data_IF_259213548348
#
_entry.id   IF_259213548348
#
_cell.length_a   1.000
_cell.length_b   1.000
_cell.length_c   1.000
_cell.angle_alpha   90.00
_cell.angle_beta   90.00
_cell.angle_gamma   90.00
#
_symmetry.space_group_name_H-M   'P 1'
#
loop_
_entity.id
_entity.type
_entity.pdbx_description
1 polymer ?
#
# COMPACT_ATOMS: atom_id res chain seq x y z
N UNK A 1 -6.49 -2.91 -0.53
CA UNK A 1 -5.29 -1.96 0.39
C UNK A 1 -5.72 -0.25 1.13
N UNK A 2 -6.14 -0.10 2.20
CA UNK A 2 -6.69 1.03 2.59
C UNK A 2 -5.61 2.48 2.54
N UNK A 3 -4.50 2.15 2.04
CA UNK A 3 -3.39 2.96 1.81
C UNK A 3 -2.62 3.05 0.59
N UNK A 4 -3.11 3.76 -0.50
CA UNK A 4 -2.50 3.41 -1.78
C UNK A 4 -1.54 4.60 -1.51
N UNK A 5 -1.67 5.44 -1.13
CA UNK A 5 -1.08 6.47 -1.47
C UNK A 5 0.44 6.07 -0.46
N UNK A 6 0.89 5.68 0.72
CA UNK A 6 2.14 5.43 0.80
C UNK A 6 2.24 4.10 0.45
N UNK A 7 1.50 2.62 0.15
CA UNK A 7 2.02 1.64 -0.33
C UNK A 7 3.25 1.71 -1.55
N UNK A 8 3.67 2.36 -2.42
CA UNK A 8 4.57 1.91 -2.96
C UNK A 8 5.75 3.21 -2.88
N UNK A 9 5.57 3.95 -1.79
CA UNK A 9 6.73 5.02 -1.12
C UNK A 9 8.33 3.98 -0.07
N UNK A 10 9.24 4.31 -0.30
CA UNK A 10 9.92 3.40 0.25
C UNK A 10 10.34 4.35 1.84
N UNK A 11 10.64 3.07 2.44
CA UNK A 11 10.27 3.79 3.82
C UNK A 11 11.61 4.87 3.81
N UNK A 12 13.06 4.63 3.39
CA UNK A 12 14.27 5.15 3.19
C UNK A 12 14.11 6.37 2.92
N UNK A 13 13.41 6.57 1.58
CA UNK A 13 12.92 7.89 0.73
C UNK A 13 12.28 8.87 1.58
N UNK A 14 10.91 7.88 2.25
CA UNK A 14 10.42 8.38 3.23
C UNK A 14 10.60 9.37 4.09
N UNK A 15 11.16 8.98 4.87
CA UNK A 15 12.48 9.33 6.11
C UNK A 15 13.23 10.70 6.09
N UNK A 16 13.96 10.58 4.31
CA UNK A 16 14.14 11.70 3.90
C UNK A 16 13.30 12.97 3.58
N UNK A 17 12.35 12.73 2.47
CA UNK A 17 12.04 13.93 2.37
C UNK A 17 10.36 14.04 2.02
N UNK A 18 9.85 15.17 2.27
CA UNK A 18 8.41 15.41 2.78
C UNK A 18 7.57 14.26 1.55
N UNK A 19 6.54 14.25 1.93
CA UNK A 19 5.12 13.62 1.15
C UNK A 19 4.20 14.61 1.54
N UNK A 20 3.38 14.80 0.77
CA UNK A 20 1.90 14.97 1.44
C UNK A 20 1.19 13.73 1.38
N UNK A 21 0.68 14.08 2.47
CA UNK A 21 0.08 12.54 3.31
C UNK A 21 -1.24 12.68 2.83
N UNK A 22 -2.13 13.22 2.08
CA UNK A 22 -3.54 13.75 1.39
C UNK A 22 -3.13 13.11 0.12
N UNK A 23 -2.56 13.73 -0.68
CA UNK A 23 -1.91 13.17 -2.04
C UNK A 23 -1.20 12.01 -2.25
N UNK A 24 -0.19 11.78 -1.68
CA UNK A 24 0.93 11.09 -1.68
C UNK A 24 1.95 10.91 -2.58
N UNK A 25 1.87 12.82 -3.25
CA UNK A 25 2.86 12.91 -4.06
C UNK A 25 4.68 13.37 -3.02
N UNK A 26 5.35 13.29 -3.75
CA UNK A 26 6.80 13.95 -3.43
C UNK A 26 6.65 15.77 -3.53
N UNK A 27 6.75 16.42 -2.23
CA UNK A 27 7.05 17.87 -2.37
C UNK A 27 8.06 17.93 -3.11
N UNK A 28 8.28 18.93 -4.09
CA UNK A 28 9.53 19.59 -4.66
C UNK A 28 9.54 21.16 -4.70
N UNK A 29 10.58 21.70 -4.44
CA UNK A 29 11.18 23.02 -4.63
C UNK A 29 11.81 22.71 -5.97
N UNK A 30 11.87 23.71 -6.72
CA UNK A 30 12.47 24.20 -7.83
C UNK A 30 12.88 22.82 -8.87
N UNK A 31 12.66 21.76 -8.66
CA UNK A 31 12.39 20.34 -9.36
C UNK A 31 12.96 19.39 -7.93
N UNK A 32 13.75 20.19 -7.30
CA UNK A 32 14.48 18.86 -6.31
C UNK A 32 13.37 18.96 -5.21
N UNK A 33 13.31 17.36 -4.92
CA UNK A 33 12.80 16.96 -3.31
C UNK A 33 13.08 17.73 -1.95
N UNK A 34 12.16 18.37 -1.29
CA UNK A 34 12.43 18.81 0.13
C UNK A 34 12.63 17.84 1.07
N UNK A 35 13.90 17.90 1.39
CA UNK A 35 13.90 17.34 2.67
C UNK A 35 13.35 17.45 4.48
N UNK A 36 13.53 16.88 4.90
CA UNK A 36 12.13 16.37 6.22
C UNK A 36 13.25 17.03 7.08
N UNK A 37 11.97 18.70 7.60
CA UNK A 37 12.79 19.12 9.10
C UNK A 37 12.03 18.85 9.83
N UNK A 38 11.12 18.18 10.03
CA UNK A 38 9.98 17.45 11.04
C UNK A 38 9.92 15.86 10.98
N UNK A 39 10.14 14.87 11.93
CA UNK A 39 10.14 13.59 11.94
C UNK A 39 9.22 13.00 11.36
N UNK A 40 9.64 11.99 10.24
CA UNK A 40 8.23 11.06 9.79
C UNK A 40 7.55 10.56 9.90
N UNK A 41 5.74 10.39 9.78
CA UNK A 41 4.89 10.13 10.19
C UNK A 41 5.14 8.81 10.81
N UNK A 42 6.10 7.69 11.11
CA UNK A 42 6.34 6.37 11.17
C UNK A 42 6.97 6.85 12.49
N UNK A 43 7.69 7.92 12.85
CA UNK A 43 8.72 8.27 13.90
C UNK A 43 8.38 9.50 14.86
N UNK A 44 7.19 10.10 14.12
CA UNK A 44 6.50 11.18 15.03
C UNK A 44 5.16 10.67 15.98
N UNK A 45 5.43 11.19 17.44
CA UNK A 45 4.53 10.69 18.37
C UNK A 45 3.14 11.87 18.63
N UNK A 46 3.36 12.56 17.77
CA UNK A 46 2.05 13.60 17.44
C UNK A 46 1.27 13.32 16.38
N UNK A 47 1.74 12.14 15.54
CA UNK A 47 0.81 11.90 14.42
C UNK A 47 0.00 10.93 14.81
N UNK A 48 -1.46 11.63 14.30
CA UNK A 48 -2.71 10.70 15.18
C UNK A 48 -2.81 9.14 14.60
N UNK A 49 -2.04 8.78 13.52
CA UNK A 49 -2.63 7.50 13.04
C UNK A 49 -1.21 6.57 13.02
N UNK A 50 0.08 7.45 13.15
CA UNK A 50 1.32 6.65 12.72
C UNK A 50 0.91 6.54 10.94
N UNK A 51 2.20 5.66 10.99
CA UNK A 51 2.29 5.10 9.56
C UNK A 51 1.43 3.76 9.12
N UNK A 52 0.78 3.56 8.57
CA UNK A 52 -0.08 2.37 7.84
C UNK A 52 0.84 1.42 7.31
N UNK A 53 2.47 1.55 7.17
CA UNK A 53 3.41 0.31 7.02
C UNK A 53 4.18 0.11 8.06
N UNK A 54 3.95 0.69 8.96
CA UNK A 54 4.99 0.48 10.44
C UNK A 54 6.04 1.27 10.19
N UNK A 55 6.90 0.91 11.21
CA UNK A 55 8.63 1.67 10.67
C UNK A 55 9.58 0.77 10.42
N UNK A 56 10.45 1.39 9.88
CA UNK A 56 11.96 0.39 9.59
C UNK A 56 12.13 -0.68 9.92
N UNK A 57 12.27 -0.14 11.26
CA UNK A 57 12.33 -1.38 11.97
C UNK A 57 11.28 -2.35 12.93
N UNK A 58 10.42 -1.62 12.45
CA UNK A 58 9.09 -2.53 12.60
C UNK A 58 7.89 -2.89 11.87
N UNK A 59 8.19 -2.95 10.30
CA UNK A 59 7.55 -2.55 9.32
C UNK A 59 6.18 -4.05 9.45
N UNK A 60 5.43 -3.53 9.53
CA UNK A 60 3.50 -4.38 9.53
C UNK A 60 3.04 -5.63 8.07
N UNK A 61 3.68 -6.16 8.15
CA UNK A 61 3.64 -7.59 7.45
C UNK A 61 2.98 -8.32 7.65
N UNK A 62 2.49 -9.35 6.69
CA UNK A 62 1.59 -10.46 6.75
C UNK A 62 2.26 -11.35 7.88
N UNK A 63 1.73 -12.17 8.85
CA UNK A 63 2.23 -13.06 9.73
C UNK A 63 2.28 -14.08 8.85
N UNK A 64 3.47 -15.12 9.35
CA UNK A 64 3.73 -16.59 8.58
C UNK A 64 2.41 -17.25 7.82
N UNK A 65 0.95 -17.79 8.61
CA UNK A 65 -0.35 -18.06 8.68
C UNK A 65 -0.80 -17.53 7.19
N UNK A 66 -1.10 -16.19 7.44
CA UNK A 66 -1.90 -15.39 6.33
C UNK A 66 -0.88 -15.18 5.04
N UNK A 67 0.67 -15.16 4.97
CA UNK A 67 1.38 -15.68 4.03
C UNK A 67 1.19 -17.01 2.99
N UNK A 68 0.78 -17.79 3.67
CA UNK A 68 0.59 -18.96 3.23
C UNK A 68 -0.41 -19.11 2.62
N UNK A 69 -1.56 -18.55 3.22
CA UNK A 69 -2.91 -18.34 3.16
C UNK A 69 -3.12 -17.61 1.66
N UNK A 70 -2.32 -15.88 1.81
CA UNK A 70 -2.16 -15.41 0.12
C UNK A 70 -1.48 -16.62 -0.90
N UNK A 71 -0.62 -17.05 -0.63
CA UNK A 71 0.45 -17.74 -1.23
C UNK A 71 -0.50 -18.94 -2.02
N UNK A 72 -1.73 -19.61 -0.75
CA UNK A 72 -2.12 -20.82 -1.45
C UNK A 72 -3.35 -20.28 -2.73
N UNK A 73 -4.42 -19.35 -2.02
CA UNK A 73 -5.31 -18.51 -2.71
C UNK A 73 -4.64 -18.50 -4.18
N UNK A 74 -3.47 -17.68 -4.50
CA UNK A 74 -2.96 -17.37 -5.40
C UNK A 74 -2.90 -18.67 -6.58
N UNK A 75 -2.21 -19.56 -5.74
CA UNK A 75 -1.94 -20.97 -6.46
C UNK A 75 -3.09 -21.38 -6.88
N UNK A 76 -4.21 -21.54 -6.03
CA UNK A 76 -5.50 -21.85 -6.37
C UNK A 76 -6.65 -20.62 -7.37
N UNK A 77 -6.46 -19.79 -7.34
CA UNK A 77 -6.62 -18.86 -8.11
C UNK A 77 -6.53 -18.53 -9.68
N UNK A 78 -5.07 -19.18 -9.99
CA UNK A 78 -4.04 -19.16 -11.34
C UNK A 78 -4.53 -20.75 -11.50
N UNK A 79 -4.76 -21.48 -11.27
CA UNK A 79 -5.53 -22.96 -11.56
C UNK A 79 -7.17 -22.70 -11.94
N UNK A 80 -7.28 -22.21 -11.24
CA UNK A 80 -9.32 -22.19 -11.34
C UNK A 80 -9.68 -23.58 -10.21
N UNK A 81 -8.89 -24.09 -9.55
CA UNK A 81 -9.11 -25.46 -8.37
C UNK A 81 -9.13 -24.94 -7.22
N UNK A 82 -10.38 -24.99 -6.76
CA UNK A 82 -10.20 -24.68 -4.84
C UNK A 82 -10.73 -25.84 -4.34
N UNK A 83 -10.09 -26.60 -3.37
CA UNK A 83 -10.49 -27.33 -2.00
C UNK A 83 -11.77 -27.41 -2.02
N UNK A 84 -12.60 -28.30 -1.76
CA UNK A 84 -13.95 -28.02 -1.15
C UNK A 84 -13.85 -28.05 -0.02
N UNK A 85 -13.61 -27.02 1.12
CA UNK A 85 -13.22 -26.26 2.25
C UNK A 85 -13.81 -25.45 2.60
N UNK A 86 -14.76 -25.25 3.84
CA UNK A 86 -15.46 -23.55 4.15
C UNK A 86 -14.44 -22.99 4.67
N UNK A 87 -13.40 -23.21 4.95
CA UNK A 87 -12.62 -21.67 5.43
C UNK A 87 -11.59 -21.65 4.31
N UNK A 88 -11.35 -22.33 3.61
CA UNK A 88 -10.79 -22.22 1.96
C UNK A 88 -11.75 -21.44 1.26
N UNK A 89 -12.58 -21.73 1.14
CA UNK A 89 -14.22 -20.53 0.59
C UNK A 89 -13.76 -19.31 0.98
N UNK A 90 -14.00 -19.39 2.40
CA UNK A 90 -14.34 -18.05 3.15
C UNK A 90 -13.35 -17.08 3.21
N UNK A 91 -11.74 -17.54 3.36
CA UNK A 91 -10.52 -16.59 3.31
C UNK A 91 -10.16 -15.95 1.49
N UNK A 92 -10.66 -16.98 0.60
CA UNK A 92 -10.52 -16.79 -1.28
C UNK A 92 -11.51 -15.79 -1.12
N UNK A 93 -12.87 -15.82 -0.63
CA UNK A 93 -13.64 -14.27 -0.73
C UNK A 93 -13.13 -13.27 0.02
N UNK A 94 -12.84 -13.51 1.08
CA UNK A 94 -11.59 -12.39 1.42
C UNK A 94 -10.36 -11.64 0.42
N UNK A 95 -9.74 -12.65 0.44
CA UNK A 95 -9.12 -12.01 -0.58
C UNK A 95 -9.03 -12.09 -2.00
N UNK A 96 -10.06 -12.28 -2.08
CA UNK A 96 -10.85 -11.86 -3.72
C UNK A 96 -11.02 -10.63 -3.76
N UNK A 97 -11.86 -9.89 -2.71
CA UNK A 97 -12.51 -8.41 -2.17
C UNK A 97 -11.65 -7.68 -2.14
N UNK A 98 -10.65 -8.14 -1.54
CA UNK A 98 -9.25 -7.51 -1.27
C UNK A 98 -8.47 -6.97 -2.47
N UNK A 99 -8.73 -8.31 -3.74
CA UNK A 99 -7.71 -7.72 -4.77
C UNK A 99 -8.38 -7.06 -5.54
N UNK A 100 -9.77 -7.44 -5.63
CA UNK A 100 -10.30 -6.40 -6.28
C UNK A 100 -10.56 -4.41 -6.37
N UNK A 101 -11.08 -4.45 -4.86
CA UNK A 101 -11.03 -3.58 -4.49
C UNK A 101 -8.97 -2.89 -4.94
N UNK A 102 -8.51 -3.39 -4.64
CA UNK A 102 -6.81 -3.21 -4.95
C UNK A 102 -6.94 -2.53 -7.00
N UNK A 103 -7.31 -3.26 -7.29
CA UNK A 103 -6.99 -3.38 -9.00
C UNK A 103 -7.97 -2.23 -9.11
N UNK A 104 -9.59 -1.96 -8.91
CA UNK A 104 -9.93 -0.80 -8.78
C UNK A 104 -9.27 0.71 -8.38
N UNK A 105 -8.50 0.65 -7.24
CA UNK A 105 -8.01 1.64 -6.80
C UNK A 105 -7.44 2.06 -7.67
N UNK A 106 -6.21 0.77 -8.19
CA UNK A 106 -5.16 0.74 -9.39
C UNK A 106 -5.79 2.00 -10.72
N UNK A 107 -6.64 1.61 -10.79
CA UNK A 107 -7.38 1.97 -12.00
C UNK A 107 -7.70 3.13 -12.07
N UNK A 108 -8.30 3.80 -11.34
CA UNK A 108 -8.84 4.76 -10.65
C UNK A 108 -7.66 5.97 -10.51
N UNK A 109 -6.97 5.73 -9.95
CA UNK A 109 -5.42 6.57 -10.10
C UNK A 109 -4.91 6.61 -11.10
N UNK A 110 -4.60 5.80 -12.36
CA UNK A 110 -4.36 6.00 -13.53
C UNK A 110 -5.23 6.77 -14.42
N UNK A 111 -6.32 6.40 -14.12
CA UNK A 111 -7.18 7.53 -14.74
C UNK A 111 -7.34 8.56 -14.05
N UNK A 112 -6.63 8.92 -12.78
CA UNK A 112 -6.93 10.06 -12.44
C UNK A 112 -5.72 10.97 -12.62
N UNK A 113 -4.59 10.00 -13.33
CA UNK A 113 -3.40 10.87 -13.46
C UNK A 113 -3.27 11.17 -15.18
N UNK A 114 -3.71 10.13 -16.01
CA UNK A 114 -4.70 10.59 -17.28
C UNK A 114 -5.07 12.21 -17.25
N UNK A 115 -6.36 12.34 -16.54
CA UNK A 115 -7.30 13.42 -16.71
C UNK A 115 -6.88 14.81 -16.09
N UNK A 116 -5.26 14.94 -14.97
CA UNK A 116 -5.38 15.67 -14.44
C UNK A 116 -3.59 16.21 -14.97
N UNK A 117 -3.42 15.87 -16.10
CA UNK A 117 -2.13 16.22 -17.45
C UNK A 117 -0.82 16.59 -16.41
N UNK A 118 -1.08 15.89 -15.07
CA UNK A 118 0.55 15.46 -14.99
C UNK A 118 1.33 14.48 -15.60
N UNK A 119 1.44 15.00 -16.95
CA UNK A 119 1.87 13.58 -17.88
C UNK A 119 3.39 14.67 -18.34
N UNK A 120 4.67 14.02 -18.02
CA UNK A 120 6.11 14.47 -17.97
C UNK A 120 6.88 15.60 -17.21
#
# INVERSE_FOLDING_TARGET
MLHPEVAFRSCEHCLKYIYSEDTGELQTFRGEPVERVLPAPCHNPKHPKGCPKGTPENPKTLSLKNQKAYQHWRECKATGNFPDDDIVRHNAAILQDMADSAAEQKQFQLFSMMMTGKGM
#
